data_IF_618653740612
#
_entry.id   IF_618653740612
#
_cell.length_a   1.000
_cell.length_b   1.000
_cell.length_c   1.000
_cell.angle_alpha   90.00
_cell.angle_beta   90.00
_cell.angle_gamma   90.00
#
_symmetry.space_group_name_H-M   'P 1'
#
loop_
_entity.id
_entity.type
_entity.pdbx_description
1 polymer ?
#
# COMPACT_ATOMS: atom_id res chain seq x y z
N UNK A 1 -18.06 0.16 36.47
CA UNK A 1 -18.01 0.07 35.25
C UNK A 1 -17.17 1.87 34.95
N UNK A 2 -15.92 2.01 34.45
CA UNK A 2 -15.37 3.07 34.20
C UNK A 2 -15.94 3.88 33.07
N UNK A 3 -16.49 5.01 34.13
CA UNK A 3 -17.22 6.34 33.32
C UNK A 3 -16.46 6.55 32.57
N UNK A 4 -15.03 7.23 32.28
CA UNK A 4 -14.62 7.24 31.46
C UNK A 4 -14.46 6.83 30.00
N UNK A 5 -14.25 5.45 29.90
CA UNK A 5 -14.97 4.42 28.67
C UNK A 5 -15.56 4.41 28.04
N UNK A 6 -17.48 4.58 28.97
CA UNK A 6 -18.49 4.25 27.99
C UNK A 6 -18.48 6.36 27.61
N UNK A 7 -18.02 6.96 28.25
CA UNK A 7 -18.14 8.52 27.52
C UNK A 7 -17.38 8.35 26.41
N UNK A 8 -16.01 7.87 26.51
CA UNK A 8 -15.31 7.54 25.18
C UNK A 8 -15.68 7.21 23.81
N UNK A 9 -16.55 5.85 24.70
CA UNK A 9 -17.42 5.20 23.67
C UNK A 9 -18.34 6.15 22.74
N UNK A 10 -19.42 6.77 23.96
CA UNK A 10 -20.42 7.54 23.47
C UNK A 10 -19.38 8.84 22.39
N UNK A 11 -18.73 9.35 22.68
CA UNK A 11 -17.99 10.17 21.67
C UNK A 11 -17.63 9.67 20.00
N UNK A 12 -17.16 8.55 20.79
CA UNK A 12 -16.57 7.77 18.74
C UNK A 12 -17.69 7.30 18.27
N UNK A 13 -18.57 6.82 18.83
CA UNK A 13 -20.39 6.68 18.33
C UNK A 13 -21.04 7.89 17.59
N UNK A 14 -20.85 8.77 18.61
CA UNK A 14 -21.25 10.38 17.53
C UNK A 14 -20.70 10.91 16.76
N UNK A 15 -19.27 11.05 16.29
CA UNK A 15 -18.43 10.91 15.57
C UNK A 15 -18.40 9.54 14.15
N UNK A 16 -18.95 8.71 14.80
CA UNK A 16 -19.54 7.75 13.72
C UNK A 16 -20.69 7.92 12.87
N UNK A 17 -21.68 8.57 13.46
CA UNK A 17 -22.64 9.24 13.04
C UNK A 17 -22.55 9.71 11.30
N UNK A 18 -22.50 8.63 10.45
CA UNK A 18 -22.31 9.21 9.42
C UNK A 18 -24.04 9.40 8.23
N UNK A 19 -23.92 10.65 7.99
CA UNK A 19 -25.67 10.62 7.32
C UNK A 19 -25.95 9.79 6.15
N UNK A 20 -27.11 8.66 6.13
CA UNK A 20 -27.25 7.95 4.83
C UNK A 20 -27.01 8.73 3.52
N UNK A 21 -26.79 10.00 3.50
CA UNK A 21 -26.55 10.61 2.46
C UNK A 21 -24.93 9.89 1.72
N UNK A 22 -24.11 9.81 2.92
CA UNK A 22 -22.69 9.57 2.47
C UNK A 22 -22.56 8.62 1.67
N UNK A 23 -23.73 7.30 1.83
CA UNK A 23 -23.84 6.16 1.35
C UNK A 23 -24.23 6.33 -0.23
N UNK A 24 -25.13 7.51 -0.06
CA UNK A 24 -25.70 7.72 -1.85
C UNK A 24 -24.83 7.69 -2.27
N UNK A 25 -24.76 7.08 -3.85
CA UNK A 25 -23.80 7.38 -5.33
C UNK A 25 -21.93 7.08 -5.10
N UNK A 26 -21.60 6.13 -3.45
CA UNK A 26 -20.86 5.17 -3.57
C UNK A 26 -20.10 4.86 -4.52
N UNK A 27 -20.67 4.20 -5.13
CA UNK A 27 -20.23 3.45 -6.35
C UNK A 27 -19.70 4.70 -7.34
N UNK A 28 -20.38 5.63 -7.72
CA UNK A 28 -19.86 6.70 -8.37
C UNK A 28 -19.10 7.05 -8.36
N UNK A 29 -18.88 7.71 -7.11
CA UNK A 29 -17.91 8.68 -6.19
C UNK A 29 -16.51 7.46 -6.40
N UNK A 30 -16.46 6.01 -5.87
CA UNK A 30 -15.48 5.32 -6.23
C UNK A 30 -14.78 5.30 -7.51
N UNK A 31 -15.84 4.94 -8.38
CA UNK A 31 -15.68 5.16 -9.71
C UNK A 31 -14.80 6.26 -10.56
N UNK A 32 -15.36 7.69 -9.86
CA UNK A 32 -14.77 9.21 -9.87
C UNK A 32 -13.49 8.68 -9.22
N UNK A 33 -13.18 8.58 -7.87
CA UNK A 33 -11.55 8.12 -7.59
C UNK A 33 -10.89 7.49 -7.82
N UNK A 34 -11.24 6.32 -9.07
CA UNK A 34 -10.38 5.60 -9.44
C UNK A 34 -9.91 5.83 -10.55
N UNK A 35 -11.18 6.78 -11.14
CA UNK A 35 -10.67 7.01 -13.01
C UNK A 35 -9.23 7.66 -13.05
N UNK A 36 -8.52 8.49 -12.42
CA UNK A 36 -7.25 8.78 -12.78
C UNK A 36 -6.07 7.88 -12.49
N UNK A 37 -5.94 6.75 -11.48
CA UNK A 37 -5.56 5.40 -11.66
C UNK A 37 -5.87 4.91 -12.89
N UNK A 38 -6.92 4.63 -13.50
CA UNK A 38 -6.93 3.75 -14.16
C UNK A 38 -6.42 4.46 -15.58
N UNK A 39 -6.72 6.01 -15.70
CA UNK A 39 -5.85 6.30 -17.43
C UNK A 39 -4.29 6.18 -17.41
N UNK A 40 -3.70 6.09 -16.26
CA UNK A 40 -2.57 5.72 -16.31
C UNK A 40 -1.64 3.67 -16.85
N UNK A 41 -2.83 3.33 -16.30
CA UNK A 41 -2.44 1.85 -16.74
C UNK A 41 -2.69 1.36 -18.33
N UNK A 42 -1.82 1.13 -18.64
CA UNK A 42 -1.53 1.03 -20.18
C UNK A 42 -2.90 0.11 -20.98
N UNK A 43 -3.34 -0.72 -20.00
CA UNK A 43 -3.73 -2.23 -20.28
C UNK A 43 -5.48 -1.56 -20.26
N UNK A 44 -6.72 -2.31 -21.26
CA UNK A 44 -7.67 -2.00 -20.61
C UNK A 44 -8.44 -3.40 -19.31
N UNK A 45 -7.39 -4.61 -19.24
CA UNK A 45 -7.56 -5.31 -18.14
C UNK A 45 -7.03 -4.92 -17.00
N UNK A 46 -5.88 -4.03 -16.87
CA UNK A 46 -5.11 -3.05 -15.92
C UNK A 46 -5.96 -2.49 -15.28
N UNK A 47 -6.49 -1.41 -16.48
CA UNK A 47 -7.98 0.12 -15.85
C UNK A 47 -9.02 -0.94 -15.16
N UNK A 48 -9.53 -2.36 -15.62
CA UNK A 48 -10.66 -3.02 -15.21
C UNK A 48 -10.43 -3.23 -14.12
N UNK A 49 -9.04 -3.83 -13.72
CA UNK A 49 -8.85 -4.70 -12.33
C UNK A 49 -8.49 -3.91 -11.11
N UNK A 50 -8.02 -2.47 -11.66
CA UNK A 50 -7.50 -1.88 -10.45
C UNK A 50 -9.07 -1.37 -9.97
N UNK A 51 -9.68 -1.35 -10.40
CA UNK A 51 -11.62 -0.68 -9.87
C UNK A 51 -11.93 -1.98 -9.12
N UNK A 52 -11.97 -3.08 -10.03
CA UNK A 52 -12.31 -4.18 -9.04
C UNK A 52 -11.43 -4.49 -7.48
N UNK A 53 -10.10 -4.22 -7.79
CA UNK A 53 -9.45 -4.54 -6.39
C UNK A 53 -9.93 -3.37 -5.41
N UNK A 54 -9.76 -2.08 -5.18
CA UNK A 54 -10.05 -1.68 -4.83
C UNK A 54 -11.66 -1.65 -4.10
N UNK A 55 -12.39 -2.25 -4.94
CA UNK A 55 -14.20 -2.22 -4.52
C UNK A 55 -13.74 -3.45 -3.53
N UNK A 56 -12.95 -4.30 -3.74
CA UNK A 56 -12.47 -5.71 -2.93
C UNK A 56 -12.02 -5.42 -1.56
N UNK A 57 -10.85 -4.42 -1.71
CA UNK A 57 -10.24 -3.48 -0.60
C UNK A 57 -11.62 -2.85 0.44
N UNK A 58 -12.36 -2.18 -0.35
CA UNK A 58 -13.22 -1.45 0.49
C UNK A 58 -14.22 -1.85 1.13
N UNK A 59 -14.52 -3.33 0.83
CA UNK A 59 -15.76 -4.17 1.01
C UNK A 59 -15.20 -4.73 2.37
N UNK A 60 -16.61 -5.10 3.25
CA UNK A 60 -16.38 -6.20 4.24
C UNK A 60 -15.96 -7.05 4.25
N UNK A 61 -15.16 -7.80 3.69
CA UNK A 61 -14.61 -9.04 3.43
C UNK A 61 -13.40 -9.11 4.73
N UNK A 62 -13.36 -9.97 5.47
CA UNK A 62 -11.92 -10.30 6.56
C UNK A 62 -11.03 -10.58 5.81
N UNK A 63 -10.65 -10.91 4.89
CA UNK A 63 -9.69 -11.78 4.02
C UNK A 63 -9.03 -10.37 3.18
N UNK A 64 -8.38 -9.45 2.87
CA UNK A 64 -8.11 -8.66 1.32
C UNK A 64 -6.98 -10.00 0.08
N UNK A 65 -7.37 -10.59 0.30
CA UNK A 65 -6.68 -11.61 -1.11
C UNK A 65 -7.00 -11.36 -1.92
N UNK A 66 -6.60 -12.34 -2.47
CA UNK A 66 -6.95 -12.56 -3.99
C UNK A 66 -8.02 -12.97 -4.79
N UNK A 67 -8.18 -13.98 -3.99
CA UNK A 67 -9.31 -15.32 -4.32
C UNK A 67 -10.56 -14.95 -3.16
N UNK A 68 -10.64 -14.06 -2.27
CA UNK A 68 -12.00 -13.82 -1.48
C UNK A 68 -12.23 -12.30 -2.41
N UNK A 69 -11.38 -11.51 -2.69
CA UNK A 69 -11.29 -10.53 -3.62
C UNK A 69 -12.29 -10.54 -4.72
N UNK A 70 -11.82 -11.55 -5.59
CA UNK A 70 -12.36 -12.06 -7.19
C UNK A 70 -13.81 -12.56 -6.92
N UNK A 71 -13.79 -13.08 -5.81
CA UNK A 71 -15.23 -14.01 -5.48
C UNK A 71 -15.98 -12.73 -5.12
N UNK A 72 -15.46 -12.09 -4.58
CA UNK A 72 -16.23 -10.81 -4.34
C UNK A 72 -16.64 -9.80 -5.32
N UNK A 73 -16.35 -10.02 -6.58
CA UNK A 73 -16.40 -9.24 -7.24
C UNK A 73 -16.50 -9.85 -8.76
N UNK A 74 -17.19 -11.30 -8.81
CA UNK A 74 -17.65 -11.88 -9.52
C UNK A 74 -16.27 -12.25 -10.76
N UNK A 75 -15.28 -12.42 -10.31
CA UNK A 75 -14.49 -12.53 -11.35
C UNK A 75 -13.46 -14.15 -11.25
N UNK A 76 -12.81 -14.80 -12.19
CA UNK A 76 -12.04 -15.76 -11.74
C UNK A 76 -10.56 -15.40 -11.14
N UNK A 77 -10.49 -16.60 -9.91
CA UNK A 77 -9.53 -16.33 -9.02
C UNK A 77 -7.92 -15.91 -9.93
N UNK A 78 -7.55 -16.68 -11.16
CA UNK A 78 -6.17 -16.69 -11.57
C UNK A 78 -6.26 -14.74 -12.40
N UNK A 79 -7.45 -14.15 -12.85
CA UNK A 79 -7.54 -13.05 -13.15
C UNK A 79 -7.10 -11.75 -12.00
N UNK A 80 -7.14 -11.78 -10.93
CA UNK A 80 -6.61 -11.19 -9.65
C UNK A 80 -5.25 -11.37 -8.73
N UNK A 81 -4.74 -12.63 -9.22
CA UNK A 81 -3.87 -13.29 -9.11
C UNK A 81 -3.12 -12.55 -9.90
N UNK A 82 -3.03 -12.84 -11.30
CA UNK A 82 -2.11 -12.23 -12.28
C UNK A 82 -2.36 -10.74 -11.74
N UNK A 83 -3.11 -9.98 -11.83
CA UNK A 83 -3.25 -8.41 -11.60
C UNK A 83 -2.15 -7.98 -10.86
N UNK A 84 -2.37 -8.62 -9.28
CA UNK A 84 -1.98 -8.38 -8.42
C UNK A 84 -0.09 -8.79 -8.17
N UNK A 85 0.34 -9.79 -9.23
CA UNK A 85 0.95 -10.59 -8.98
C UNK A 85 2.32 -11.01 -9.77
N UNK A 86 1.84 -10.71 -11.15
CA UNK A 86 2.59 -10.97 -12.45
C UNK A 86 2.61 -10.10 -14.18
N UNK A 87 1.17 -9.35 -13.63
CA UNK A 87 0.85 -8.32 -14.78
C UNK A 87 1.70 -7.29 -15.16
N UNK A 88 2.18 -6.78 -16.06
CA UNK A 88 3.18 -6.03 -16.37
C UNK A 88 2.75 -4.51 -16.15
N UNK A 89 2.41 -4.32 -15.35
CA UNK A 89 2.46 -2.45 -14.94
C UNK A 89 3.06 -2.18 -13.90
N UNK A 90 3.69 -1.02 -14.33
CA UNK A 90 3.89 0.30 -13.52
C UNK A 90 3.58 0.72 -12.55
N UNK A 91 3.97 0.55 -10.89
CA UNK A 91 3.24 1.53 -10.28
C UNK A 91 3.68 3.08 -10.02
N UNK A 92 5.05 3.39 -10.41
CA UNK A 92 5.03 4.55 -10.63
C UNK A 92 3.91 5.41 -11.09
N UNK A 93 3.63 5.55 -12.26
CA UNK A 93 2.26 6.80 -12.84
C UNK A 93 1.33 6.67 -11.73
N UNK A 94 1.10 5.32 -10.82
CA UNK A 94 0.17 5.51 -9.99
C UNK A 94 0.69 6.41 -8.66
N UNK A 95 1.86 6.14 -8.52
CA UNK A 95 2.14 7.06 -7.01
C UNK A 95 2.19 8.46 -7.53
N UNK A 96 2.33 8.95 -8.59
CA UNK A 96 2.60 10.10 -8.93
C UNK A 96 1.16 10.36 -9.10
N UNK A 97 -0.05 10.23 -9.41
CA UNK A 97 -1.30 10.27 -9.49
C UNK A 97 -2.07 10.72 -8.05
N UNK A 98 -1.59 10.23 -6.98
CA UNK A 98 -1.16 9.96 -5.56
C UNK A 98 -0.77 11.06 -5.15
N UNK A 99 0.48 11.87 -5.27
CA UNK A 99 0.94 12.79 -5.34
C UNK A 99 0.03 13.63 -5.62
N UNK A 100 0.27 14.02 -6.73
CA UNK A 100 -0.95 15.34 -7.21
C UNK A 100 -2.31 15.18 -6.19
N UNK A 101 -2.84 14.22 -5.99
CA UNK A 101 -4.14 14.22 -4.97
C UNK A 101 -3.74 14.87 -4.22
N UNK A 102 -2.44 14.46 -3.31
CA UNK A 102 -2.92 15.17 -2.12
C UNK A 102 -1.90 15.79 -1.60
N UNK A 103 -1.54 16.98 -2.87
CA UNK A 103 -1.04 18.10 -3.29
C UNK A 103 -2.53 19.31 -3.13
N UNK A 104 -3.57 18.34 -4.22
CA UNK A 104 -4.26 19.49 -4.16
C UNK A 104 -4.95 18.84 -3.21
N UNK A 105 -5.49 18.85 -2.43
CA UNK A 105 -6.38 18.43 -1.31
C UNK A 105 -5.56 18.45 0.27
N UNK A 106 -3.94 17.93 0.38
CA UNK A 106 -3.98 18.41 1.76
C UNK A 106 -2.54 19.41 1.64
N UNK A 107 -2.53 20.02 0.72
CA UNK A 107 -1.08 20.65 0.77
C UNK A 107 -1.63 22.09 2.04
N UNK A 108 -0.83 21.79 3.01
CA UNK A 108 -1.09 22.93 3.75
C UNK A 108 0.73 23.34 4.25
N UNK A 109 0.88 24.97 4.25
CA UNK A 109 2.11 25.51 4.60
C UNK A 109 3.03 24.96 6.05
N UNK A 110 2.42 24.34 6.55
CA UNK A 110 3.47 23.81 7.02
C UNK A 110 3.08 22.12 7.64
N UNK A 111 2.92 21.82 6.45
CA UNK A 111 2.86 20.35 6.03
C UNK A 111 4.70 19.62 6.32
N UNK A 112 4.40 18.68 6.60
CA UNK A 112 5.76 18.11 6.80
C UNK A 112 6.04 16.56 6.06
N UNK A 113 7.22 16.20 5.26
CA UNK A 113 7.62 15.14 4.91
C UNK A 113 8.52 14.43 5.63
N UNK A 114 7.39 13.15 6.12
CA UNK A 114 8.29 12.53 6.58
C UNK A 114 8.92 11.02 6.24
N UNK A 115 9.97 10.49 6.22
CA UNK A 115 10.64 9.06 6.31
C UNK A 115 10.70 8.09 7.41
N UNK A 116 9.95 6.62 6.97
CA UNK A 116 9.92 5.78 8.30
C UNK A 116 10.25 4.31 7.52
N UNK A 117 11.18 3.93 8.37
CA UNK A 117 11.16 2.23 7.58
C UNK A 117 10.88 1.28 8.64
N UNK A 118 9.57 0.60 7.78
CA UNK A 118 8.98 -0.10 8.90
C UNK A 118 9.32 -1.63 8.09
N UNK A 119 9.15 -2.55 9.14
CA UNK A 119 9.73 -4.09 8.81
C UNK A 119 8.49 -4.90 8.48
N UNK A 120 7.89 -6.37 8.05
CA UNK A 120 6.93 -6.79 7.43
C UNK A 120 7.67 -8.00 7.46
N UNK A 121 6.99 -9.36 8.78
CA UNK A 121 7.88 -10.17 9.01
C UNK A 121 7.41 -11.04 7.70
N UNK A 122 7.89 -12.17 7.10
CA UNK A 122 8.36 -12.72 5.87
C UNK A 122 9.27 -14.02 6.14
N UNK A 123 8.44 -15.35 5.78
CA UNK A 123 8.77 -16.43 5.62
C UNK A 123 9.79 -16.84 4.54
N UNK A 124 10.66 -17.95 4.55
CA UNK A 124 11.49 -18.04 3.80
C UNK A 124 12.94 -17.21 2.95
N UNK A 125 13.08 -17.37 2.34
CA UNK A 125 14.63 -16.69 2.12
C UNK A 125 14.92 -16.67 0.30
N UNK A 126 13.48 -16.57 -0.72
CA UNK A 126 14.00 -16.17 -2.01
C UNK A 126 12.90 -14.87 -2.09
N UNK A 127 12.21 -14.61 -1.58
CA UNK A 127 11.87 -13.13 -1.59
C UNK A 127 12.95 -12.28 -1.60
N UNK A 128 12.41 -11.37 -2.92
CA UNK A 128 14.03 -10.12 -2.61
C UNK A 128 13.91 -9.40 -1.54
N UNK A 129 14.62 -9.23 -1.06
CA UNK A 129 15.05 -8.04 0.11
C UNK A 129 14.72 -8.64 1.46
N UNK A 130 14.65 -10.22 1.58
CA UNK A 130 14.29 -10.78 2.56
C UNK A 130 15.78 -11.00 3.34
N UNK A 131 15.91 -10.46 4.75
CA UNK A 131 17.08 -11.01 5.63
C UNK A 131 16.46 -11.01 6.98
N UNK A 132 17.57 -11.45 7.45
CA UNK A 132 17.37 -11.77 9.20
C UNK A 132 18.21 -10.31 9.57
N UNK A 133 17.21 -9.09 9.98
CA UNK A 133 17.68 -8.11 10.43
C UNK A 133 16.28 -7.83 11.68
N UNK A 134 16.56 -6.76 12.09
CA UNK A 134 15.77 -6.18 12.97
C UNK A 134 14.65 -5.68 12.53
N UNK A 135 13.60 -6.44 12.88
CA UNK A 135 12.04 -6.21 12.96
C UNK A 135 11.03 -5.38 13.89
N UNK A 136 10.89 -4.49 13.61
CA UNK A 136 10.22 -3.28 14.41
C UNK A 136 9.00 -3.74 15.32
N UNK A 137 8.27 -4.35 13.60
CA UNK A 137 7.00 -5.10 14.07
C UNK A 137 7.26 -6.34 15.10
N UNK A 138 8.01 -6.87 15.46
CA UNK A 138 8.09 -8.07 16.58
C UNK A 138 9.15 -7.59 17.91
N UNK A 139 9.85 -6.54 17.31
CA UNK A 139 10.78 -6.28 18.31
C UNK A 139 11.98 -6.91 18.54
N UNK A 140 11.81 -7.52 17.83
CA UNK A 140 13.47 -8.12 17.98
C UNK A 140 13.95 -8.72 16.57
N UNK A 141 15.18 -9.13 15.95
CA UNK A 141 15.98 -9.82 15.18
C UNK A 141 15.43 -10.89 14.06
N UNK A 142 14.59 -10.79 13.21
CA UNK A 142 13.52 -11.75 12.85
C UNK A 142 14.02 -11.95 11.06
N UNK A 143 12.98 -12.89 10.49
CA UNK A 143 13.16 -12.79 9.16
C UNK A 143 12.10 -11.95 8.51
N UNK A 144 12.75 -11.10 7.69
CA UNK A 144 11.73 -9.55 7.88
C UNK A 144 11.97 -8.90 6.06
N UNK A 145 10.79 -8.58 5.40
CA UNK A 145 11.56 -7.31 4.94
C UNK A 145 11.42 -5.68 5.47
N UNK A 146 12.32 -5.00 4.62
CA UNK A 146 11.92 -3.63 4.86
C UNK A 146 11.31 -2.67 4.27
N UNK A 147 10.57 -1.97 4.66
CA UNK A 147 10.35 -0.41 3.57
C UNK A 147 10.63 0.60 3.97
N UNK A 148 11.84 1.90 2.97
CA UNK A 148 11.10 2.55 3.44
C UNK A 148 10.24 3.63 2.95
N UNK A 149 9.03 3.82 3.72
CA UNK A 149 8.12 5.10 3.17
C UNK A 149 8.35 6.57 3.26
N UNK A 150 7.76 6.96 2.35
CA UNK A 150 7.52 8.65 2.41
C UNK A 150 6.31 9.04 3.04
N UNK A 151 5.95 9.59 3.70
CA UNK A 151 4.34 10.12 4.15
C UNK A 151 4.61 11.63 4.21
N UNK A 152 3.27 12.31 3.67
CA UNK A 152 3.05 13.60 4.16
C UNK A 152 1.96 13.80 5.39
N UNK A 153 2.52 14.86 6.10
CA UNK A 153 1.65 14.87 8.05
C UNK A 153 1.44 16.50 7.55
N UNK A 154 -0.19 16.85 7.87
CA UNK A 154 -0.63 18.03 8.13
C UNK A 154 -1.16 18.02 9.31
N UNK A 155 -1.37 19.17 9.92
CA UNK A 155 -2.20 19.34 11.26
C UNK A 155 -3.10 18.00 11.70
N UNK A 156 -4.48 17.97 11.05
CA UNK A 156 -5.36 17.47 10.58
C UNK A 156 -5.19 16.00 9.70
N UNK A 157 -3.90 15.88 9.05
CA UNK A 157 -4.22 14.49 7.62
C UNK A 157 -2.94 14.10 7.29
N UNK A 158 -3.04 12.79 7.00
CA UNK A 158 -1.33 12.16 6.79
C UNK A 158 -1.94 11.58 5.47
N UNK A 159 -0.74 10.96 4.65
CA UNK A 159 -0.80 10.39 3.82
C UNK A 159 0.32 9.61 3.29
N UNK A 160 0.41 8.18 2.67
CA UNK A 160 1.47 7.63 2.24
C UNK A 160 1.67 8.43 1.24
N UNK A 161 3.11 8.92 0.35
CA UNK A 161 3.20 9.58 -1.07
C UNK A 161 3.70 8.48 -1.81
N UNK A 162 5.02 7.34 -1.30
CA UNK A 162 6.37 6.90 -1.92
C UNK A 162 6.58 5.48 -0.88
N UNK A 163 6.83 4.51 -1.19
CA UNK A 163 7.86 3.47 -0.82
C UNK A 163 8.70 2.57 -1.36
N UNK A 164 9.88 2.25 -0.57
CA UNK A 164 10.66 1.43 -1.89
C UNK A 164 11.43 0.43 -0.88
N UNK A 165 11.69 -0.63 -1.55
CA UNK A 165 11.99 -1.92 -0.65
C UNK A 165 13.57 -1.78 -0.43
N UNK A 166 13.81 -1.67 0.89
CA UNK A 166 14.94 -1.62 1.29
C UNK A 166 16.11 -3.34 0.71
N UNK A 167 16.69 -3.17 -0.19
CA UNK A 167 17.39 -4.51 -0.67
C UNK A 167 18.86 -4.60 0.45
N UNK A 168 18.91 -5.24 1.51
CA UNK A 168 20.29 -5.42 1.86
C UNK A 168 21.65 -5.72 1.41
N UNK A 169 22.61 -5.33 1.69
CA UNK A 169 23.75 -5.41 1.62
C UNK A 169 24.26 -7.01 0.90
N UNK A 170 24.08 -7.80 1.97
CA UNK A 170 24.41 -9.05 1.20
C UNK A 170 23.36 -9.63 0.22
N UNK A 171 22.15 -9.09 -0.13
CA UNK A 171 21.39 -9.45 -1.31
C UNK A 171 22.17 -8.63 -2.46
N UNK A 172 22.77 -7.43 -2.30
CA UNK A 172 23.39 -6.84 -3.33
C UNK A 172 24.77 -7.63 -3.96
N UNK A 173 25.38 -8.14 -3.27
CA UNK A 173 26.45 -8.85 -3.46
C UNK A 173 25.97 -9.72 -3.88
N UNK A 174 24.99 -10.73 -3.48
CA UNK A 174 24.74 -12.36 -4.33
C UNK A 174 24.34 -12.35 -6.03
N UNK A 175 24.92 -12.47 -6.43
CA UNK A 175 24.44 -11.84 -8.13
C UNK A 175 24.02 -13.57 -8.38
N UNK A 176 23.73 -14.81 -7.75
CA UNK A 176 23.52 -15.83 -7.94
C UNK A 176 22.28 -15.82 -7.78
N UNK A 177 21.46 -15.17 -6.39
CA UNK A 177 20.36 -14.86 -5.69
C UNK A 177 19.51 -14.05 -6.55
N UNK A 178 20.33 -12.83 -6.67
CA UNK A 178 19.95 -12.09 -7.57
C UNK A 178 19.17 -12.43 -8.94
N UNK A 179 19.98 -13.25 -9.73
CA UNK A 179 19.31 -13.84 -10.95
C UNK A 179 17.83 -14.79 -10.26
N UNK A 180 18.61 -15.51 -9.65
CA UNK A 180 17.39 -16.72 -8.95
C UNK A 180 16.09 -15.88 -8.84
N UNK A 181 16.00 -14.66 -8.17
CA UNK A 181 14.88 -13.89 -7.74
C UNK A 181 14.35 -12.74 -8.49
N UNK A 182 15.49 -12.99 -10.24
CA UNK A 182 14.92 -11.61 -11.12
C UNK A 182 15.04 -10.40 -10.52
N UNK A 183 16.02 -10.24 -9.86
CA UNK A 183 16.49 -8.39 -9.21
C UNK A 183 17.01 -7.92 -10.68
N UNK A 184 16.43 -6.67 -10.93
CA UNK A 184 16.96 -5.97 -12.19
C UNK A 184 18.42 -5.65 -12.24
N UNK A 185 19.51 -5.72 -12.97
CA UNK A 185 20.19 -5.26 -12.87
C UNK A 185 20.65 -3.96 -12.18
N UNK A 186 19.58 -2.73 -12.87
CA UNK A 186 19.66 -1.35 -12.13
C UNK A 186 19.67 -1.44 -10.65
N UNK A 187 18.78 -1.95 -9.73
CA UNK A 187 18.67 -1.86 -8.28
C UNK A 187 20.32 -2.36 -7.82
N UNK A 188 20.33 -1.11 -6.99
CA UNK A 188 21.55 -1.16 -5.98
C UNK A 188 21.51 -1.26 -4.54
N UNK A 189 22.64 -1.23 -4.04
CA UNK A 189 22.29 -1.31 -2.49
C UNK A 189 22.21 0.52 -2.24
N UNK A 190 21.30 0.60 -1.28
CA UNK A 190 21.06 2.21 -0.40
C UNK A 190 21.18 1.82 0.70
N UNK A 191 21.79 2.64 1.51
CA UNK A 191 21.44 2.85 3.34
C UNK A 191 19.90 3.10 3.10
N UNK A 192 19.40 2.91 4.33
CA UNK A 192 18.34 3.79 4.39
C UNK A 192 18.20 4.79 4.27
N UNK A 193 19.11 5.65 4.71
CA UNK A 193 19.15 6.88 4.96
C UNK A 193 19.26 7.69 3.08
N UNK A 194 19.90 6.84 2.25
CA UNK A 194 20.08 7.08 0.74
C UNK A 194 18.89 6.99 0.35
N UNK A 195 17.79 6.23 1.13
CA UNK A 195 16.31 5.75 0.43
C UNK A 195 15.63 7.11 0.63
N UNK A 196 15.98 8.00 1.23
CA UNK A 196 15.24 8.97 1.61
C UNK A 196 15.63 10.43 0.85
#
# INVERSE_FOLDING_TARGET
MNTVWALRREELLSDCLVSPDVFNQMVDRLGEFVMPYQHVLETEAGQRNVHLYLQGLLSHLPGKNAEDIATFVDIERQVMQEFMGTAPWDHRPLIHVLVDEVADRLDEPDGIIAFDPSSFPKRGTHSVGVNRQWCGHRGKVDTCHVGVFMGYVCDHNHALLDFRLSLPEDWARDEQRRQECHVPKAVRYHTRHEQC
#
